data_IF_403210787818
#
_entry.id   IF_403210787818
#
_cell.length_a   1.000
_cell.length_b   1.000
_cell.length_c   1.000
_cell.angle_alpha   90.00
_cell.angle_beta   90.00
_cell.angle_gamma   90.00
#
_symmetry.space_group_name_H-M   'P 1'
#
loop_
_entity.id
_entity.type
_entity.pdbx_description
1 polymer ?
#
# COMPACT_ATOMS: atom_id res chain seq x y z
N UNK A 1 -35.82 12.43 4.36
CA UNK A 1 -36.14 13.34 5.22
C UNK A 1 -36.24 14.28 4.31
N UNK A 2 -36.91 15.67 4.64
CA UNK A 2 -37.05 16.49 3.92
C UNK A 2 -35.99 17.42 3.98
N UNK A 3 -34.81 17.55 3.48
CA UNK A 3 -34.14 18.29 3.64
C UNK A 3 -34.36 19.74 3.70
N UNK A 4 -35.34 20.64 3.21
CA UNK A 4 -35.81 22.04 3.13
C UNK A 4 -36.85 22.29 3.64
N UNK A 5 -37.41 21.87 4.87
CA UNK A 5 -37.75 22.07 6.27
C UNK A 5 -37.51 23.05 7.02
N UNK A 6 -37.95 23.91 6.98
CA UNK A 6 -38.23 25.45 7.85
C UNK A 6 -39.18 25.72 8.48
N UNK A 7 -39.13 26.06 9.72
CA UNK A 7 -40.34 26.71 10.55
C UNK A 7 -40.46 28.07 10.64
N UNK A 8 -40.83 28.63 9.35
CA UNK A 8 -41.33 30.19 9.01
C UNK A 8 -41.81 31.04 9.58
N UNK A 9 -41.82 31.00 10.80
CA UNK A 9 -42.38 32.13 12.14
C UNK A 9 -40.94 32.89 12.35
N UNK A 10 -41.98 34.36 11.95
CA UNK A 10 -40.96 35.51 12.01
C UNK A 10 -41.80 36.27 13.33
N UNK A 11 -41.41 35.77 14.39
CA UNK A 11 -42.13 36.47 15.74
C UNK A 11 -40.59 36.87 16.29
N UNK A 12 -40.84 38.09 16.98
CA UNK A 12 -39.85 39.22 17.48
C UNK A 12 -40.29 38.66 19.09
N UNK A 13 -40.75 37.62 19.54
CA UNK A 13 -41.40 37.00 20.71
C UNK A 13 -40.66 35.63 21.18
N UNK A 14 -40.69 35.01 21.89
CA UNK A 14 -40.76 33.60 23.03
C UNK A 14 -40.74 32.94 21.53
N UNK A 15 -41.84 32.93 20.93
CA UNK A 15 -42.51 31.93 20.01
C UNK A 15 -40.90 31.73 18.41
N UNK A 16 -40.87 32.93 17.88
CA UNK A 16 -39.41 33.71 17.23
C UNK A 16 -38.21 32.59 17.79
N UNK A 17 -37.80 32.60 18.93
CA UNK A 17 -36.84 31.72 19.23
C UNK A 17 -37.00 30.42 19.28
N UNK A 18 -38.19 30.21 19.63
CA UNK A 18 -38.35 28.76 19.49
C UNK A 18 -38.67 28.35 18.44
N UNK A 19 -38.82 28.85 17.64
CA UNK A 19 -38.42 28.27 15.81
C UNK A 19 -37.37 28.31 15.08
N UNK A 20 -36.45 29.82 15.59
CA UNK A 20 -35.03 29.50 15.04
C UNK A 20 -34.52 28.62 16.16
N UNK A 21 -35.00 27.59 17.34
CA UNK A 21 -34.23 26.96 18.30
C UNK A 21 -34.46 25.28 17.19
N UNK A 22 -35.38 25.36 16.77
CA UNK A 22 -35.87 23.73 16.13
C UNK A 22 -34.89 23.63 14.63
N UNK A 23 -35.03 25.16 13.76
CA UNK A 23 -34.34 24.90 12.95
C UNK A 23 -32.76 24.80 13.18
N UNK A 24 -32.43 25.32 13.84
CA UNK A 24 -30.56 24.94 14.47
C UNK A 24 -30.88 23.56 14.91
N UNK A 25 -31.50 23.36 15.70
CA UNK A 25 -31.69 21.51 15.89
C UNK A 25 -31.69 20.40 14.69
N UNK A 26 -32.81 21.09 13.60
CA UNK A 26 -32.96 20.07 12.65
C UNK A 26 -31.97 20.46 11.13
N UNK A 27 -31.07 21.48 11.36
CA UNK A 27 -29.76 21.07 10.43
C UNK A 27 -29.28 20.48 11.46
N UNK A 28 -28.71 20.51 12.63
CA UNK A 28 -27.87 19.86 13.13
C UNK A 28 -27.53 18.03 13.40
N UNK A 29 -28.95 17.73 13.13
CA UNK A 29 -29.38 16.62 13.12
C UNK A 29 -29.42 15.97 11.69
N UNK A 30 -29.38 17.00 11.00
CA UNK A 30 -29.41 16.72 9.36
C UNK A 30 -27.98 16.74 8.98
N UNK A 31 -27.19 17.55 9.53
CA UNK A 31 -25.61 17.25 9.30
C UNK A 31 -24.99 16.39 10.19
N UNK A 32 -25.68 15.39 11.11
CA UNK A 32 -25.27 14.56 12.40
C UNK A 32 -25.23 13.04 11.34
N UNK A 33 -26.69 13.15 10.38
CA UNK A 33 -26.88 12.29 9.83
C UNK A 33 -26.13 11.78 8.35
N UNK A 34 -26.20 12.93 7.54
CA UNK A 34 -24.77 12.66 6.49
C UNK A 34 -23.81 12.41 6.76
N UNK A 35 -23.11 12.85 8.34
CA UNK A 35 -21.89 12.21 8.97
C UNK A 35 -22.04 10.89 9.20
N UNK A 36 -23.01 10.27 9.90
CA UNK A 36 -23.23 9.08 10.23
C UNK A 36 -23.38 8.04 8.53
N UNK A 37 -23.88 8.50 7.81
CA UNK A 37 -23.96 7.72 6.81
C UNK A 37 -22.96 7.76 5.95
N UNK A 38 -21.86 8.93 5.86
CA UNK A 38 -20.98 8.99 5.18
C UNK A 38 -19.82 8.11 5.85
N UNK A 39 -19.74 8.20 7.09
CA UNK A 39 -18.79 7.00 8.17
C UNK A 39 -19.74 5.74 8.25
N UNK A 40 -21.05 4.93 8.16
CA UNK A 40 -21.44 3.79 6.87
C UNK A 40 -20.96 3.26 5.92
N UNK A 41 -20.68 4.18 4.82
CA UNK A 41 -20.66 3.68 4.10
C UNK A 41 -18.87 3.23 4.21
N UNK A 42 -18.04 4.14 5.27
CA UNK A 42 -16.94 4.08 4.60
C UNK A 42 -16.77 2.65 5.55
N UNK A 43 -16.94 2.31 6.41
CA UNK A 43 -17.24 1.38 7.39
C UNK A 43 -17.29 -0.28 6.45
N UNK A 44 -18.25 -0.18 5.61
CA UNK A 44 -18.97 -1.11 4.48
C UNK A 44 -17.61 -1.10 3.40
N UNK A 45 -17.22 -0.26 2.92
CA UNK A 45 -15.89 -0.20 2.06
C UNK A 45 -15.05 -1.10 2.69
N UNK A 46 -14.50 -0.46 3.52
CA UNK A 46 -13.40 -1.01 4.50
C UNK A 46 -13.47 -2.39 4.48
N UNK A 47 -14.59 -3.10 4.95
CA UNK A 47 -14.99 -4.07 5.64
C UNK A 47 -14.91 -5.30 3.70
N UNK A 48 -15.91 -4.48 3.26
CA UNK A 48 -15.74 -5.14 1.23
C UNK A 48 -14.32 -5.53 1.06
N UNK A 49 -13.41 -4.59 0.93
CA UNK A 49 -11.84 -4.67 0.57
C UNK A 49 -11.26 -5.64 1.76
N UNK A 50 -11.71 -5.85 2.77
CA UNK A 50 -10.95 -7.08 3.92
C UNK A 50 -11.62 -8.42 3.36
N UNK A 51 -12.45 -8.31 3.01
CA UNK A 51 -13.04 -9.74 2.76
C UNK A 51 -12.77 -10.19 1.20
N UNK A 52 -11.83 -9.11 0.26
CA UNK A 52 -11.85 -9.25 -0.69
C UNK A 52 -10.11 -9.87 -0.59
N UNK A 53 -9.99 -9.07 0.10
CA UNK A 53 -8.11 -9.16 0.64
C UNK A 53 -8.18 -10.50 1.08
N UNK A 54 -9.03 -11.02 2.03
CA UNK A 54 -9.02 -12.49 3.08
C UNK A 54 -9.05 -13.91 1.55
N UNK A 55 -10.19 -13.12 0.89
CA UNK A 55 -10.56 -13.90 -0.61
C UNK A 55 -9.00 -14.46 -1.26
N UNK A 56 -8.55 -13.20 -1.88
CA UNK A 56 -7.65 -13.45 -2.65
C UNK A 56 -6.11 -13.85 -1.75
N UNK A 57 -6.14 -13.62 -0.33
CA UNK A 57 -5.39 -14.49 0.28
C UNK A 57 -4.95 -15.88 0.43
N UNK A 58 -6.31 -16.27 0.43
CA UNK A 58 -6.84 -17.66 -0.04
C UNK A 58 -6.52 -18.34 -0.39
N UNK A 59 -6.93 -17.74 -1.86
CA UNK A 59 -6.34 -18.41 -3.07
C UNK A 59 -4.70 -18.30 -3.13
N UNK A 60 -4.24 -17.33 -2.76
CA UNK A 60 -2.75 -17.45 -3.20
C UNK A 60 -2.13 -18.25 -2.24
N UNK A 61 -2.26 -18.44 -1.24
CA UNK A 61 -2.00 -19.62 -0.47
C UNK A 61 -2.12 -20.87 -0.47
N UNK A 62 -3.22 -21.41 -1.04
CA UNK A 62 -3.59 -22.50 -1.85
C UNK A 62 -2.58 -23.08 -2.86
N UNK A 63 -2.45 -22.15 -4.07
CA UNK A 63 -1.50 -22.75 -4.79
C UNK A 63 -0.17 -23.76 -4.48
N UNK A 64 0.36 -22.54 -4.09
CA UNK A 64 1.86 -23.06 -3.54
C UNK A 64 2.14 -24.22 -2.59
N UNK A 65 0.96 -24.25 -1.70
CA UNK A 65 0.26 -25.10 -0.93
C UNK A 65 -0.02 -26.74 -1.73
N UNK A 66 -0.37 -26.32 -2.67
CA UNK A 66 -0.92 -27.71 -3.59
C UNK A 66 0.28 -28.05 -3.88
N UNK A 67 1.08 -27.38 -4.39
CA UNK A 67 2.20 -27.89 -5.61
C UNK A 67 3.36 -28.60 -4.15
N UNK A 68 3.62 -27.76 -3.46
CA UNK A 68 4.21 -28.57 -2.20
C UNK A 68 3.81 -29.81 -1.82
N UNK A 69 2.80 -29.67 -1.49
CA UNK A 69 2.52 -31.51 -1.51
C UNK A 69 2.26 -32.45 -2.31
N UNK A 70 2.14 -31.40 -3.47
CA UNK A 70 2.50 -32.84 -5.15
C UNK A 70 3.67 -33.09 -4.83
N UNK A 71 4.82 -32.24 -4.21
CA UNK A 71 6.50 -32.59 -4.57
C UNK A 71 6.61 -34.07 -3.93
N UNK A 72 6.04 -33.09 -2.42
CA UNK A 72 6.10 -34.49 -1.40
C UNK A 72 5.83 -35.67 -1.55
N UNK A 73 4.24 -35.63 -2.19
CA UNK A 73 3.86 -36.94 -2.52
C UNK A 73 4.53 -38.11 -3.30
N UNK A 74 4.76 -36.88 -4.66
CA UNK A 74 5.89 -37.84 -5.17
C UNK A 74 7.45 -38.41 -4.73
N UNK A 75 7.74 -37.47 -3.49
CA UNK A 75 8.90 -38.11 -3.00
C UNK A 75 8.88 -39.07 -1.97
N UNK A 76 7.69 -39.09 -1.31
CA UNK A 76 7.37 -40.09 -0.42
C UNK A 76 6.89 -41.68 -1.71
N UNK A 77 6.46 -41.42 -2.63
CA UNK A 77 6.41 -42.74 -3.51
C UNK A 77 7.32 -43.03 -4.25
N UNK A 78 8.60 -41.94 -4.67
CA UNK A 78 9.62 -42.66 -5.34
C UNK A 78 9.34 -42.35 -6.64
N UNK A 79 8.82 -41.87 -6.84
CA UNK A 79 8.18 -41.68 -8.83
C UNK A 79 8.86 -40.49 -9.50
N UNK A 80 9.85 -41.02 -10.40
CA UNK A 80 10.63 -40.94 -11.28
C UNK A 80 11.75 -39.72 -10.98
N UNK A 81 11.68 -38.60 -11.41
CA UNK A 81 12.92 -37.48 -10.54
C UNK A 81 12.80 -37.46 -9.25
N UNK A 82 11.47 -36.91 -8.72
CA UNK A 82 11.58 -37.35 -6.88
C UNK A 82 11.93 -37.88 -6.61
N UNK A 83 12.86 -38.93 -6.66
CA UNK A 83 14.01 -39.91 -6.39
C UNK A 83 14.87 -39.29 -5.51
N UNK A 84 15.48 -37.98 -6.69
CA UNK A 84 16.79 -37.38 -5.97
C UNK A 84 16.12 -36.13 -4.77
N UNK A 85 16.24 -36.48 -3.81
CA UNK A 85 16.06 -35.69 -2.76
C UNK A 85 17.33 -34.55 -2.16
N UNK A 86 18.34 -34.74 -2.92
CA UNK A 86 19.11 -33.72 -2.40
C UNK A 86 18.58 -32.68 -3.01
N UNK A 87 18.13 -32.75 -4.66
CA UNK A 87 17.64 -31.19 -5.32
C UNK A 87 16.02 -31.07 -4.66
N UNK A 88 15.47 -31.91 -4.20
CA UNK A 88 14.19 -31.70 -4.32
C UNK A 88 13.36 -31.19 -2.99
N UNK A 89 14.09 -31.77 -1.88
CA UNK A 89 14.07 -31.37 -0.21
C UNK A 89 14.91 -29.96 -0.20
N UNK A 90 15.52 -29.14 -0.82
CA UNK A 90 15.92 -28.06 -0.28
C UNK A 90 14.52 -27.19 -1.35
N UNK A 91 14.32 -27.43 -2.83
CA UNK A 91 13.41 -27.04 -3.21
C UNK A 91 11.71 -26.73 -2.24
N UNK A 92 11.57 -27.97 -1.80
CA UNK A 92 10.02 -27.87 -0.80
C UNK A 92 10.98 -26.87 0.56
N UNK A 93 11.95 -27.03 1.10
CA UNK A 93 12.05 -25.98 2.20
C UNK A 93 12.43 -24.07 1.50
N UNK A 94 12.91 -24.42 0.13
CA UNK A 94 12.33 -22.79 -0.61
C UNK A 94 10.64 -22.46 -0.55
N UNK A 95 10.27 -23.28 -0.78
CA UNK A 95 8.48 -22.96 -1.23
C UNK A 95 8.30 -23.25 0.43
N UNK A 96 8.34 -23.36 1.39
CA UNK A 96 8.04 -23.40 2.24
C UNK A 96 8.56 -22.33 3.34
N UNK A 97 9.45 -21.66 2.83
CA UNK A 97 10.23 -20.30 3.59
C UNK A 97 9.56 -18.79 2.80
N UNK A 98 8.89 -19.15 1.31
CA UNK A 98 8.09 -18.29 0.46
C UNK A 98 6.68 -18.16 1.39
N UNK A 99 5.77 -19.33 1.84
CA UNK A 99 4.42 -19.63 1.99
C UNK A 99 5.01 -18.58 3.54
N UNK A 100 5.77 -19.08 4.49
CA UNK A 100 5.79 -18.23 5.36
C UNK A 100 6.18 -16.85 5.42
N UNK A 101 6.44 -16.48 4.60
CA UNK A 101 7.18 -14.50 4.21
C UNK A 101 5.40 -14.17 3.81
N UNK A 102 4.72 -14.91 2.55
CA UNK A 102 3.45 -14.97 2.55
C UNK A 102 2.30 -14.71 3.71
N UNK A 103 2.54 -15.59 4.47
CA UNK A 103 1.75 -15.69 5.78
C UNK A 103 1.95 -14.57 6.64
N UNK A 104 3.28 -14.01 6.85
CA UNK A 104 3.39 -12.71 7.47
C UNK A 104 3.02 -11.81 7.34
N UNK A 105 3.55 -11.36 5.82
CA UNK A 105 2.74 -10.41 4.82
C UNK A 105 1.07 -10.09 5.06
N UNK A 106 0.59 -10.87 5.30
CA UNK A 106 -0.83 -11.38 5.30
C UNK A 106 -1.59 -10.91 6.75
N UNK A 107 -0.68 -11.45 7.65
CA UNK A 107 -0.88 -11.04 9.13
C UNK A 107 -0.32 -10.00 9.06
N UNK A 108 0.79 -8.80 8.85
CA UNK A 108 0.59 -7.68 8.79
C UNK A 108 0.05 -6.75 8.10
N UNK A 109 -0.87 -7.22 6.94
CA UNK A 109 -1.67 -6.48 6.14
C UNK A 109 -2.79 -6.25 6.64
N UNK A 110 -3.18 -7.60 6.79
CA UNK A 110 -4.71 -7.95 8.12
C UNK A 110 -5.07 -6.98 9.61
N UNK A 111 -3.89 -6.13 9.55
CA UNK A 111 -3.95 -4.91 10.81
C UNK A 111 -4.14 -4.03 10.81
N UNK A 112 -3.59 -3.38 9.14
CA UNK A 112 -3.83 -2.15 8.60
C UNK A 112 -5.46 -2.12 8.61
N UNK A 113 -6.10 -1.08 9.14
CA UNK A 113 -7.52 -0.77 8.77
C UNK A 113 -8.01 -1.29 9.89
N UNK A 114 -7.41 -1.84 10.96
CA UNK A 114 -7.92 -1.98 11.98
C UNK A 114 -7.81 -0.70 13.16
N UNK A 115 -8.66 -0.22 13.85
CA UNK A 115 -8.94 0.79 14.51
C UNK A 115 -7.18 0.36 16.12
N UNK A 116 -6.46 0.18 15.49
CA UNK A 116 -5.30 0.01 16.32
C UNK A 116 -5.09 1.26 16.62
N UNK A 117 -4.90 1.62 17.79
CA UNK A 117 -4.52 3.02 18.61
C UNK A 117 -3.72 3.73 17.11
N UNK A 118 -4.33 5.18 16.28
CA UNK A 118 -4.07 5.89 15.56
C UNK A 118 -2.31 6.40 16.43
N UNK A 119 -1.48 5.65 15.07
CA UNK A 119 -0.26 5.99 15.74
C UNK A 119 -0.01 7.66 15.59
N UNK A 120 0.57 8.61 16.39
CA UNK A 120 0.92 9.37 16.90
C UNK A 120 1.68 10.14 15.98
N UNK A 121 0.88 11.39 15.49
CA UNK A 121 1.55 12.08 14.52
C UNK A 121 2.73 12.30 14.85
N UNK A 122 4.22 12.89 14.48
CA UNK A 122 5.10 13.04 14.92
C UNK A 122 5.47 14.36 13.87
N UNK A 123 6.04 15.59 14.35
CA UNK A 123 6.54 16.05 13.64
C UNK A 123 8.07 15.97 13.40
N UNK A 124 8.43 15.07 11.86
CA UNK A 124 9.45 14.64 11.28
C UNK A 124 10.49 15.19 10.43
N UNK A 125 11.65 15.21 10.72
CA UNK A 125 12.56 15.74 9.38
C UNK A 125 12.87 14.96 8.25
N UNK A 126 12.38 14.34 7.05
CA UNK A 126 12.24 13.46 6.33
C UNK A 126 13.32 13.23 6.07
N UNK A 127 14.19 14.15 5.77
CA UNK A 127 15.89 14.04 5.15
C UNK A 127 16.34 13.13 6.31
N UNK A 128 15.99 12.95 7.24
CA UNK A 128 17.06 12.46 8.48
C UNK A 128 16.32 10.98 8.43
N UNK A 129 14.99 11.63 8.64
CA UNK A 129 14.09 9.96 8.73
C UNK A 129 14.34 8.68 7.43
N UNK A 130 14.67 9.11 6.25
CA UNK A 130 14.58 8.77 5.13
C UNK A 130 15.87 8.34 4.96
N UNK A 131 17.03 8.29 5.29
CA UNK A 131 18.47 8.34 5.26
C UNK A 131 18.83 6.59 5.55
N UNK A 132 18.57 6.27 6.67
CA UNK A 132 18.32 5.13 7.46
C UNK A 132 17.90 4.03 6.57
N UNK A 133 16.47 4.51 6.14
CA UNK A 133 15.50 3.72 5.71
C UNK A 133 15.88 3.31 4.46
N UNK A 134 16.62 4.19 3.78
CA UNK A 134 17.19 3.76 2.31
C UNK A 134 18.27 2.85 2.33
N UNK A 135 19.06 2.79 3.32
CA UNK A 135 20.39 2.53 3.58
C UNK A 135 20.40 0.66 3.00
N UNK A 136 19.39 -0.13 3.69
CA UNK A 136 19.91 -1.23 2.90
C UNK A 136 19.26 -1.76 1.77
N UNK A 137 18.28 -0.67 0.89
CA UNK A 137 17.97 -1.00 -0.14
C UNK A 137 19.27 -0.57 -1.54
N UNK A 138 19.83 0.73 -1.22
CA UNK A 138 21.27 0.56 -1.87
C UNK A 138 22.09 -0.17 -1.79
N UNK A 139 22.45 -1.13 -0.46
CA UNK A 139 23.29 -2.25 -0.14
C UNK A 139 22.39 -3.28 -1.64
N UNK A 140 21.56 -3.40 -1.28
CA UNK A 140 20.44 -4.60 -1.81
C UNK A 140 21.14 -4.04 -3.79
N UNK A 141 20.67 -2.65 -4.30
CA UNK A 141 20.67 -2.56 -5.51
C UNK A 141 22.69 -2.49 -5.89
N UNK A 142 23.26 -2.19 -4.96
CA UNK A 142 24.52 -2.15 -5.53
C UNK A 142 25.43 -3.41 -5.60
N UNK A 143 24.51 -4.51 -4.89
CA UNK A 143 25.14 -6.10 -4.93
C UNK A 143 24.40 -6.28 -6.37
N UNK A 144 23.15 -5.79 -6.70
CA UNK A 144 22.78 -6.42 -8.03
C UNK A 144 23.13 -5.47 -9.14
N UNK A 145 24.01 -4.73 -9.18
CA UNK A 145 24.47 -3.77 -10.02
C UNK A 145 24.20 -2.69 -10.40
N UNK A 146 23.09 -2.37 -9.40
CA UNK A 146 22.08 -1.45 -9.93
C UNK A 146 22.79 0.04 -9.45
N UNK A 147 22.49 1.52 -10.07
CA UNK A 147 22.91 2.86 -9.56
C UNK A 147 21.55 3.36 -8.44
N UNK A 148 22.11 3.26 -7.42
CA UNK A 148 20.81 3.97 -6.06
C UNK A 148 21.68 5.68 -6.53
N UNK A 149 20.29 6.51 -6.27
CA UNK A 149 20.68 8.15 -6.16
C UNK A 149 20.07 8.91 -5.40
N UNK A 150 20.02 8.82 -4.55
CA UNK A 150 19.41 9.92 -2.83
C UNK A 150 19.87 11.63 -3.10
N UNK A 151 19.05 12.24 -3.26
CA UNK A 151 18.62 13.46 -2.92
C UNK A 151 17.63 13.94 -2.37
N UNK A 152 18.28 14.10 -0.96
CA UNK A 152 17.07 15.02 0.25
C UNK A 152 17.69 16.11 0.23
N UNK A 153 18.46 17.02 -0.03
CA UNK A 153 19.59 17.85 0.06
C UNK A 153 18.54 19.58 0.14
N UNK A 154 16.88 19.37 0.52
CA UNK A 154 16.06 20.04 0.29
C UNK A 154 15.30 20.40 1.57
N UNK A 155 15.79 19.53 2.77
CA UNK A 155 15.24 19.34 4.02
C UNK A 155 13.69 19.76 4.25
N UNK A 156 12.86 18.33 4.40
CA UNK A 156 11.62 18.44 4.74
C UNK A 156 10.95 18.18 5.80
N UNK A 157 10.17 18.85 6.54
CA UNK A 157 9.75 18.63 7.50
C UNK A 157 8.27 18.22 7.46
N UNK A 158 7.49 17.32 8.04
CA UNK A 158 6.20 16.61 7.47
C UNK A 158 5.59 15.98 9.61
N UNK A 159 4.32 16.25 9.40
CA UNK A 159 3.99 16.01 10.73
C UNK A 159 3.26 14.73 10.30
N UNK A 160 3.40 13.49 10.46
CA UNK A 160 2.80 12.06 9.91
C UNK A 160 3.46 10.91 11.08
N UNK A 161 2.45 9.92 10.75
CA UNK A 161 2.83 8.59 10.99
C UNK A 161 4.21 7.94 10.74
N UNK A 162 5.08 7.84 11.55
CA UNK A 162 6.56 7.65 10.88
C UNK A 162 6.76 6.53 10.55
N UNK A 163 5.91 5.41 11.03
CA UNK A 163 6.11 3.60 11.14
C UNK A 163 4.88 3.29 10.24
N UNK A 164 3.85 4.32 9.33
CA UNK A 164 3.36 3.79 8.52
C UNK A 164 3.81 4.85 7.46
N UNK A 165 4.16 5.84 7.43
CA UNK A 165 5.34 6.78 6.22
C UNK A 165 6.27 5.48 6.07
N UNK A 166 7.01 5.12 6.75
CA UNK A 166 8.36 4.66 6.22
C UNK A 166 7.88 3.27 5.90
N UNK A 167 7.19 2.59 6.15
CA UNK A 167 6.59 0.69 4.99
C UNK A 167 6.52 1.33 3.99
N UNK A 168 5.41 2.14 3.89
CA UNK A 168 4.73 2.33 2.94
C UNK A 168 5.99 2.65 1.46
N UNK A 169 7.16 4.17 2.00
CA UNK A 169 8.51 4.12 1.61
C UNK A 169 8.66 2.22 0.92
N UNK A 170 9.49 1.87 2.32
CA UNK A 170 9.69 1.57 2.40
C UNK A 170 9.40 -0.14 0.73
N UNK A 171 8.40 -0.48 0.73
CA UNK A 171 7.59 -1.30 0.20
C UNK A 171 7.77 -0.49 -1.52
N UNK A 172 7.67 0.71 -1.60
CA UNK A 172 7.83 1.31 -2.69
C UNK A 172 9.63 1.28 -3.50
N UNK A 173 10.37 1.36 -2.47
CA UNK A 173 11.96 0.93 -2.58
C UNK A 173 11.76 -0.48 -2.97
N UNK A 174 11.49 -1.29 -2.14
CA UNK A 174 11.40 -2.86 -2.74
C UNK A 174 10.83 -3.26 -4.21
N UNK A 175 10.12 -2.97 -4.15
CA UNK A 175 9.42 -2.84 -5.39
C UNK A 175 10.49 -2.46 -6.59
N UNK A 176 11.24 -1.27 -5.99
CA UNK A 176 12.00 -0.21 -7.26
C UNK A 176 13.39 -1.23 -7.26
N UNK A 177 13.88 -1.86 -6.09
CA UNK A 177 14.87 -2.41 -6.22
C UNK A 177 14.78 -3.83 -7.18
N UNK A 178 13.67 -4.41 -6.79
CA UNK A 178 12.63 -5.29 -7.60
C UNK A 178 12.93 -5.75 -9.20
N UNK A 179 12.20 -4.54 -9.05
CA UNK A 179 11.85 -4.26 -11.03
C UNK A 179 12.64 -3.48 -11.89
N UNK A 180 13.64 -3.25 -11.13
CA UNK A 180 14.73 -2.27 -12.09
C UNK A 180 15.77 -3.36 -12.84
N UNK A 181 15.85 -2.68 -14.10
CA UNK A 181 16.82 -3.15 -15.15
C UNK A 181 18.40 -3.60 -14.42
N UNK A 182 18.94 -4.25 -15.48
CA UNK A 182 20.35 -4.78 -14.82
C UNK A 182 20.99 -3.29 -15.45
N UNK A 183 21.97 -2.60 -14.28
CA UNK A 183 22.65 -1.32 -14.72
C UNK A 183 21.71 -0.16 -14.41
N UNK A 184 20.37 -0.53 -14.29
CA UNK A 184 19.74 0.68 -14.06
C UNK A 184 19.29 1.90 -12.86
N UNK A 185 18.76 2.72 -12.73
CA UNK A 185 18.86 3.63 -11.67
C UNK A 185 17.78 3.82 -11.04
N UNK A 186 18.34 3.86 -9.70
CA UNK A 186 16.59 4.18 -8.92
C UNK A 186 17.27 5.49 -8.23
N UNK A 187 16.30 6.36 -8.09
CA UNK A 187 16.24 7.64 -7.43
C UNK A 187 15.21 7.65 -6.56
N UNK A 188 15.56 8.49 -5.54
CA UNK A 188 14.96 9.51 -4.36
C UNK A 188 15.13 10.66 -4.10
N UNK A 189 14.10 11.47 -4.40
CA UNK A 189 14.29 12.83 -4.04
C UNK A 189 13.04 13.49 -4.17
N UNK A 190 13.55 15.34 -3.00
CA UNK A 190 12.31 15.91 -2.79
C UNK A 190 12.40 16.92 -4.15
N UNK A 191 11.57 16.77 -4.51
CA UNK A 191 10.67 18.27 -5.75
C UNK A 191 9.75 18.79 -5.01
N UNK A 192 9.90 20.14 -4.28
CA UNK A 192 9.40 20.64 -3.55
C UNK A 192 8.64 20.43 -2.01
N UNK A 193 7.78 19.95 -2.22
CA UNK A 193 7.05 19.22 -1.14
C UNK A 193 6.39 17.62 -1.87
N UNK A 194 6.72 17.68 -2.36
CA UNK A 194 6.23 15.48 -3.21
C UNK A 194 7.89 14.84 -2.81
N UNK A 195 7.60 13.81 -2.28
CA UNK A 195 8.76 13.05 -2.39
C UNK A 195 8.52 12.06 -3.66
N UNK A 196 9.46 11.66 -4.70
CA UNK A 196 9.64 10.91 -5.59
C UNK A 196 10.48 10.12 -5.76
N UNK A 197 10.13 9.07 -5.97
CA UNK A 197 10.85 7.58 -6.37
C UNK A 197 10.69 6.86 -7.85
N UNK A 198 11.50 7.11 -8.55
CA UNK A 198 11.92 6.73 -9.62
C UNK A 198 12.85 5.56 -10.04
N UNK A 199 12.08 4.73 -10.76
CA UNK A 199 13.33 3.60 -11.28
C UNK A 199 13.34 2.78 -12.54
N UNK A 200 14.37 2.86 -13.05
CA UNK A 200 14.34 2.39 -14.86
C UNK A 200 14.41 0.97 -14.75
N UNK A 201 12.94 0.62 -15.85
CA UNK A 201 12.66 -0.62 -15.59
C UNK A 201 11.37 -0.53 -17.05
N UNK A 202 11.15 -1.58 -17.24
CA UNK A 202 10.07 -1.69 -18.23
C UNK A 202 8.62 -1.27 -17.73
N UNK A 203 7.91 -0.17 -18.04
CA UNK A 203 7.33 0.49 -17.98
C UNK A 203 5.78 -0.64 -17.46
N UNK A 204 5.09 -0.21 -16.80
CA UNK A 204 3.79 -0.91 -16.64
C UNK A 204 2.56 -0.50 -17.62
N UNK A 205 1.78 -1.66 -18.73
CA UNK A 205 1.31 -1.33 -19.34
C UNK A 205 -0.04 -0.36 -18.86
N UNK A 206 -0.80 0.64 -19.53
CA UNK A 206 -1.64 1.51 -19.04
C UNK A 206 -2.98 0.11 -18.66
N UNK A 207 -3.32 -0.26 -19.57
CA UNK A 207 -4.13 -1.28 -18.89
C UNK A 207 -4.10 -2.32 -17.95
N UNK A 208 -2.71 -2.41 -17.12
CA UNK A 208 -2.81 -2.82 -15.89
C UNK A 208 -2.26 -1.94 -15.14
N UNK A 209 -2.40 -0.41 -15.15
CA UNK A 209 -2.04 0.37 -14.21
C UNK A 209 -3.26 0.27 -13.24
N UNK A 210 -4.34 0.37 -13.39
CA UNK A 210 -5.50 0.42 -12.35
C UNK A 210 -5.44 -0.84 -11.96
N UNK A 211 -4.76 -2.00 -12.06
CA UNK A 211 -5.09 -2.56 -11.39
C UNK A 211 -3.75 -3.18 -10.39
N UNK A 212 -2.65 -2.44 -10.19
CA UNK A 212 -1.10 -2.64 -9.67
C UNK A 212 -1.40 -2.27 -8.15
N UNK A 213 -2.66 -2.00 -7.76
CA UNK A 213 -2.56 -1.70 -6.23
C UNK A 213 -3.78 -2.74 -5.84
N UNK A 214 -4.02 -3.61 -6.39
CA UNK A 214 -5.10 -5.14 -6.21
C UNK A 214 -4.16 -6.15 -5.25
N UNK A 215 -4.63 -6.57 -4.73
CA UNK A 215 -3.34 -7.30 -3.46
C UNK A 215 -3.39 -8.37 -4.06
N UNK A 216 -2.27 -9.51 -4.08
CA UNK A 216 -1.56 -10.31 -5.22
C UNK A 216 -1.61 -10.45 -6.58
N UNK A 217 -2.34 -8.73 -6.98
CA UNK A 217 -2.39 -8.63 -8.29
C UNK A 217 -0.67 -8.68 -9.29
N UNK A 218 -0.70 -9.23 -10.18
CA UNK A 218 1.16 -9.33 -10.80
C UNK A 218 0.94 -9.43 -12.47
N UNK A 219 1.45 -8.08 -13.09
CA UNK A 219 1.06 -8.48 -14.30
C UNK A 219 1.93 -9.93 -14.77
N UNK A 220 1.67 -10.38 -16.05
CA UNK A 220 2.24 -11.73 -16.66
C UNK A 220 3.33 -11.38 -16.70
N UNK A 221 4.38 -11.16 -17.23
CA UNK A 221 5.54 -10.89 -17.07
C UNK A 221 6.47 -10.48 -16.47
N UNK A 222 5.58 -10.41 -14.90
CA UNK A 222 6.44 -10.06 -13.56
C UNK A 222 6.18 -11.84 -12.68
N UNK A 223 5.22 -12.40 -13.23
CA UNK A 223 5.46 -13.28 -12.82
C UNK A 223 6.25 -14.66 -12.95
N UNK A 224 7.50 -14.68 -14.06
CA UNK A 224 8.61 -15.65 -14.21
C UNK A 224 9.61 -15.21 -13.32
N UNK A 225 9.74 -13.90 -12.84
CA UNK A 225 10.89 -13.46 -11.95
C UNK A 225 11.43 -13.79 -11.17
N UNK A 226 12.56 -14.66 -10.88
CA UNK A 226 13.13 -15.25 -9.94
C UNK A 226 13.19 -14.03 -8.46
N UNK A 227 12.70 -14.00 -7.45
CA UNK A 227 12.65 -12.80 -6.60
C UNK A 227 11.65 -11.86 -6.50
N UNK A 228 10.51 -12.28 -7.60
CA UNK A 228 9.52 -11.25 -7.45
C UNK A 228 8.42 -11.04 -6.21
N UNK A 229 8.24 -10.25 -5.39
CA UNK A 229 7.29 -10.18 -4.39
C UNK A 229 6.12 -10.68 -4.26
N UNK A 230 5.12 -11.44 -3.05
CA UNK A 230 3.59 -11.53 -2.92
C UNK A 230 2.58 -11.09 -4.09
N UNK A 231 3.26 -9.66 -4.40
CA UNK A 231 2.12 -8.53 -5.05
C UNK A 231 1.06 -7.94 -4.44
N UNK A 232 1.80 -7.65 -2.96
CA UNK A 232 1.19 -7.20 -1.86
C UNK A 232 1.79 -5.81 -1.48
N UNK A 233 2.94 -5.84 -1.99
CA UNK A 233 3.31 -4.32 -1.60
C UNK A 233 2.67 -3.01 -2.32
N UNK A 234 2.33 -2.83 -3.61
CA UNK A 234 1.71 -2.21 -3.72
C UNK A 234 0.27 -1.67 -2.95
N UNK A 235 -0.32 -2.30 -2.83
CA UNK A 235 -1.48 -2.68 -2.08
C UNK A 235 -1.39 -2.00 -0.67
N UNK A 236 0.15 -2.65 -0.36
CA UNK A 236 0.00 -1.94 1.34
C UNK A 236 0.67 -0.48 0.91
N UNK A 237 1.15 -0.21 0.32
CA UNK A 237 1.17 1.35 -0.12
C UNK A 237 -0.43 2.19 -0.09
N UNK A 238 -1.17 1.63 -1.07
CA UNK A 238 -2.10 2.31 -0.86
C UNK A 238 -3.06 2.88 0.03
N UNK A 239 -3.30 1.36 1.11
CA UNK A 239 -3.69 1.55 2.12
C UNK A 239 -3.32 2.29 3.57
N UNK A 240 -1.99 2.55 2.98
CA UNK A 240 -1.16 3.24 4.28
C UNK A 240 -1.23 4.61 3.58
N UNK A 241 -0.93 5.15 2.45
CA UNK A 241 -1.01 6.47 1.94
C UNK A 241 -2.70 6.79 1.89
N UNK A 242 -3.66 6.08 1.63
CA UNK A 242 -5.25 6.79 2.06
C UNK A 242 -5.21 6.45 3.22
N UNK A 243 -5.06 5.64 4.25
CA UNK A 243 -5.12 6.02 5.71
C UNK A 243 -4.40 7.02 6.28
N UNK A 244 -3.19 7.67 5.83
CA UNK A 244 -2.43 8.96 6.39
C UNK A 244 -3.47 10.16 5.21
N UNK A 245 -4.09 9.76 4.39
CA UNK A 245 -4.79 11.14 3.37
C UNK A 245 -3.90 11.37 2.75
N UNK A 246 -2.69 10.66 2.27
CA UNK A 246 -1.64 11.37 1.60
C UNK A 246 -1.92 11.33 0.33
N UNK A 247 -1.87 12.01 -0.69
CA UNK A 247 -2.37 11.91 -2.50
C UNK A 247 -1.02 11.54 -2.89
N UNK A 248 -1.10 10.70 -3.80
CA UNK A 248 -0.03 9.92 -4.88
C UNK A 248 -0.38 9.39 -5.99
N UNK A 249 0.78 9.45 -6.24
CA UNK A 249 0.89 9.16 -7.97
C UNK A 249 1.61 8.01 -8.46
N UNK A 250 1.38 7.05 -9.21
CA UNK A 250 2.24 5.73 -9.69
C UNK A 250 2.08 5.98 -11.57
N UNK A 251 2.94 6.23 -12.04
CA UNK A 251 2.84 6.64 -13.69
C UNK A 251 4.46 6.24 -14.28
N UNK A 252 4.07 5.53 -15.55
CA UNK A 252 5.17 5.09 -16.64
C UNK A 252 6.21 6.75 -16.56
N UNK A 253 7.14 6.49 -17.07
CA UNK A 253 8.22 7.31 -17.55
C UNK A 253 8.73 7.00 -18.77
N UNK A 254 8.98 7.92 -19.77
CA UNK A 254 9.19 7.59 -21.27
C UNK A 254 10.69 8.12 -21.23
N UNK A 255 11.60 8.66 -20.60
CA UNK A 255 12.75 9.37 -20.80
C UNK A 255 13.66 9.28 -19.10
N UNK A 256 14.15 8.55 -18.65
CA UNK A 256 14.70 7.34 -19.15
C UNK A 256 13.21 6.60 -18.95
N UNK A 257 13.29 5.35 -19.69
CA UNK A 257 11.48 4.34 -19.24
C UNK A 257 11.58 3.89 -17.99
N UNK A 258 10.97 3.82 -17.58
CA UNK A 258 10.95 3.55 -16.10
C UNK A 258 9.51 3.89 -15.52
N UNK A 259 9.28 3.79 -14.17
CA UNK A 259 8.12 4.06 -13.18
C UNK A 259 8.40 4.86 -12.07
N UNK A 260 7.55 5.93 -11.87
CA UNK A 260 7.52 6.87 -11.12
C UNK A 260 6.46 7.01 -9.80
N UNK A 261 7.20 6.96 -8.72
CA UNK A 261 5.88 6.88 -7.13
C UNK A 261 6.04 8.65 -6.90
N UNK A 262 5.13 9.19 -6.85
CA UNK A 262 4.85 10.21 -6.22
C UNK A 262 4.11 10.16 -4.98
N UNK A 263 4.50 11.03 -3.70
CA UNK A 263 3.72 11.05 -2.42
C UNK A 263 4.14 12.51 -2.46
N UNK A 264 2.91 13.45 -2.43
CA UNK A 264 2.38 14.65 -2.11
C UNK A 264 2.08 15.01 -0.65
N UNK A 265 3.07 15.60 0.33
CA UNK A 265 2.96 16.17 1.31
C UNK A 265 2.53 17.69 1.68
N UNK A 266 1.77 18.32 1.06
CA UNK A 266 1.45 19.48 0.75
C UNK A 266 0.79 20.03 1.88
N UNK A 267 -0.31 19.08 2.01
CA UNK A 267 -1.89 19.83 2.59
C UNK A 267 -1.79 19.08 4.26
N UNK A 268 -0.31 18.74 4.68
CA UNK A 268 -0.74 18.32 6.69
C UNK A 268 0.39 19.28 7.32
N UNK A 269 0.98 20.47 7.20
CA UNK A 269 1.28 21.30 7.54
C UNK A 269 0.80 22.22 8.32
#
# INVERSE_FOLDING_TARGET
MDKTAVCEIHAQDEIGVLADNINDLYQNLLTAIESLEMEKQRVQEAERSRVEFLRAASHELKTPLTALNAVLENMILGIGKYRDYETYLPECKEMTEQLSDMVREILETSKLGSPMKSEALAETDLSLFLLPLCEPYEQIAKARGLIFRLDLSAGFCAVLPQRMFGKAVSNILANAVAYTKEGGTISLCFRKSDLIIENECMPIPAEALPHVFEPFYRPDYARNREGGGNGLGLYIVDTLLKEMELPYSFQPMEQPAGMRFVISLKDKI
#
